data_IF_022733892523
#
_entry.id   IF_022733892523
#
_cell.length_a   1.000
_cell.length_b   1.000
_cell.length_c   1.000
_cell.angle_alpha   90.00
_cell.angle_beta   90.00
_cell.angle_gamma   90.00
#
_symmetry.space_group_name_H-M   'P 1'
#
loop_
_entity.id
_entity.type
_entity.pdbx_description
1 polymer ?
#
# COMPACT_ATOMS: atom_id res chain seq x y z
N UNK A 1 -22.08 -19.93 21.95
CA UNK A 1 -21.22 -19.30 21.39
C UNK A 1 -19.96 -19.68 20.65
N UNK A 2 -20.07 -19.73 19.69
CA UNK A 2 -18.56 -20.43 18.94
C UNK A 2 -17.71 -19.78 18.69
N UNK A 3 -16.60 -20.40 19.67
CA UNK A 3 -15.17 -19.28 19.62
C UNK A 3 -14.40 -19.39 17.87
N UNK A 4 -14.12 -17.93 17.87
CA UNK A 4 -13.45 -17.45 16.41
C UNK A 4 -12.46 -18.66 16.76
N UNK A 5 -12.40 -19.78 15.50
CA UNK A 5 -11.02 -20.53 15.13
C UNK A 5 -9.61 -20.30 15.51
N UNK A 6 -9.80 -18.73 14.80
CA UNK A 6 -8.31 -17.88 14.82
C UNK A 6 -8.44 -17.26 15.57
N UNK A 7 -8.86 -16.63 16.65
CA UNK A 7 -9.19 -16.33 17.86
C UNK A 7 -8.82 -16.18 19.10
N UNK A 8 -8.17 -15.43 20.07
CA UNK A 8 -7.57 -15.59 21.23
C UNK A 8 -6.03 -14.92 21.33
N UNK A 9 -5.61 -15.44 22.52
CA UNK A 9 -4.11 -15.01 23.25
C UNK A 9 -3.48 -15.58 22.05
N UNK A 10 -2.64 -15.00 21.87
CA UNK A 10 -1.60 -15.36 20.73
C UNK A 10 -1.75 -15.94 19.38
N UNK A 11 -3.04 -15.85 19.46
CA UNK A 11 -3.72 -16.48 17.81
C UNK A 11 -3.77 -15.31 16.74
N UNK A 12 -4.71 -15.34 15.68
CA UNK A 12 -4.55 -14.32 14.70
C UNK A 12 -5.60 -13.20 15.20
N UNK A 13 -5.14 -12.26 16.61
CA UNK A 13 -5.99 -11.21 16.87
C UNK A 13 -5.92 -10.46 15.73
N UNK A 14 -6.38 -8.76 15.67
CA UNK A 14 -6.65 -7.78 14.95
C UNK A 14 -5.39 -7.24 15.21
N UNK A 15 -4.33 -7.29 16.00
CA UNK A 15 -3.13 -6.18 16.22
C UNK A 15 -1.76 -7.32 15.41
N UNK A 16 -2.17 -8.66 15.49
CA UNK A 16 -1.36 -9.84 14.64
C UNK A 16 -1.25 -9.76 12.94
N UNK A 17 -3.21 -9.62 12.81
CA UNK A 17 -2.71 -9.31 11.35
C UNK A 17 -2.75 -7.85 11.08
N UNK A 18 -2.77 -7.04 11.68
CA UNK A 18 -2.55 -6.21 11.17
C UNK A 18 -0.73 -5.58 10.99
N UNK A 19 0.19 -6.41 12.16
CA UNK A 19 1.63 -6.81 11.58
C UNK A 19 1.94 -7.14 10.49
N UNK A 20 0.84 -8.52 10.45
CA UNK A 20 1.14 -9.24 9.34
C UNK A 20 1.19 -8.55 7.86
N UNK A 21 -0.27 -7.73 7.75
CA UNK A 21 -0.71 -6.83 6.68
C UNK A 21 1.01 -5.89 6.25
N UNK A 22 1.54 -4.88 7.24
CA UNK A 22 2.66 -4.46 7.54
C UNK A 22 3.68 -5.64 7.13
N UNK A 23 4.39 -6.38 7.34
CA UNK A 23 5.48 -7.35 7.22
C UNK A 23 4.94 -7.56 5.39
N UNK A 24 3.93 -8.02 4.86
CA UNK A 24 3.68 -8.08 3.48
C UNK A 24 4.08 -6.80 2.99
N UNK A 25 3.36 -6.05 2.84
CA UNK A 25 3.19 -4.49 2.44
C UNK A 25 4.82 -3.99 2.37
N UNK A 26 5.95 -4.12 3.18
CA UNK A 26 6.94 -4.14 3.88
C UNK A 26 7.82 -5.02 2.76
N UNK A 27 7.73 -6.01 2.52
CA UNK A 27 8.02 -7.21 1.83
C UNK A 27 7.92 -6.72 0.41
N UNK A 28 6.68 -5.96 -0.43
CA UNK A 28 7.14 -5.89 -1.25
C UNK A 28 7.52 -4.66 -1.77
N UNK A 29 7.30 -3.28 -0.66
CA UNK A 29 8.01 -2.15 -0.98
C UNK A 29 10.26 -2.44 -0.74
N UNK A 30 10.01 -3.41 -0.33
CA UNK A 30 11.63 -3.53 -0.21
C UNK A 30 12.56 -4.51 -1.46
N UNK A 31 11.42 -5.65 -2.06
CA UNK A 31 11.74 -6.13 -3.13
C UNK A 31 12.42 -5.43 -4.52
N UNK A 32 13.42 -5.75 -4.72
CA UNK A 32 13.80 -4.64 -5.96
C UNK A 32 14.25 -5.74 -6.84
N UNK A 33 13.92 -6.69 -6.81
CA UNK A 33 14.20 -7.68 -7.53
C UNK A 33 13.59 -8.96 -8.27
N UNK A 34 13.64 -10.28 -8.51
CA UNK A 34 12.84 -10.79 -9.27
C UNK A 34 11.16 -11.41 -8.77
N UNK A 35 10.32 -11.38 -9.47
CA UNK A 35 8.83 -11.98 -8.82
C UNK A 35 9.84 -13.25 -7.74
N UNK A 36 10.36 -14.34 -8.17
CA UNK A 36 11.17 -15.15 -7.19
C UNK A 36 11.21 -14.60 -5.94
N UNK A 37 12.09 -13.20 -5.88
CA UNK A 37 12.90 -12.53 -4.89
C UNK A 37 11.58 -11.98 -4.00
N UNK A 38 10.50 -11.42 -4.35
CA UNK A 38 9.58 -11.22 -3.99
C UNK A 38 8.47 -11.97 -3.13
N UNK A 39 8.44 -12.91 -3.93
CA UNK A 39 8.26 -14.57 -3.44
C UNK A 39 8.60 -14.78 -2.03
N UNK A 40 9.79 -15.02 -2.07
CA UNK A 40 10.84 -15.26 -0.90
C UNK A 40 10.44 -14.23 -0.11
N UNK A 41 10.60 -13.35 -0.07
CA UNK A 41 10.79 -12.08 0.70
C UNK A 41 8.91 -11.88 1.53
N UNK A 42 8.22 -12.26 0.97
CA UNK A 42 6.69 -12.60 1.22
C UNK A 42 6.68 -13.63 2.23
N UNK A 43 6.99 -14.69 2.08
CA UNK A 43 6.87 -16.04 2.21
C UNK A 43 7.80 -15.98 4.05
N UNK A 44 8.97 -15.07 3.65
CA UNK A 44 9.91 -14.75 4.75
C UNK A 44 8.97 -14.37 5.73
N UNK A 45 8.44 -13.48 5.59
CA UNK A 45 7.44 -12.95 7.23
C UNK A 45 6.46 -13.91 7.62
N UNK A 46 5.71 -14.80 6.82
CA UNK A 46 5.03 -15.97 7.48
C UNK A 46 6.05 -17.17 8.13
N UNK A 47 6.79 -17.51 7.47
CA UNK A 47 7.44 -18.43 8.29
C UNK A 47 8.33 -17.70 9.72
N UNK A 48 8.78 -16.71 9.54
CA UNK A 48 9.66 -15.82 10.63
C UNK A 48 8.28 -15.34 11.78
N UNK A 49 7.18 -15.08 11.80
CA UNK A 49 5.87 -15.04 12.55
C UNK A 49 5.37 -16.40 13.50
N UNK A 50 5.77 -17.36 12.22
CA UNK A 50 5.27 -18.92 12.90
C UNK A 50 6.37 -19.75 13.64
N UNK A 51 7.41 -19.43 13.35
CA UNK A 51 8.55 -20.06 14.14
C UNK A 51 8.81 -19.40 15.72
N UNK A 52 9.30 -20.69 16.10
CA UNK A 52 9.84 -21.26 17.72
C UNK A 52 11.06 -21.04 17.83
N UNK A 53 11.17 -21.09 19.35
CA UNK A 53 12.47 -21.19 19.69
C UNK A 53 12.98 -22.47 19.69
N UNK A 54 12.10 -23.75 19.71
CA UNK A 54 12.32 -24.91 19.61
C UNK A 54 13.10 -25.48 17.90
N UNK A 55 12.09 -24.47 17.24
CA UNK A 55 11.48 -25.05 15.56
C UNK A 55 12.07 -23.43 14.79
N UNK A 56 13.21 -23.19 14.78
CA UNK A 56 13.96 -22.03 14.17
C UNK A 56 13.43 -21.94 12.60
N UNK A 57 12.36 -21.18 11.98
CA UNK A 57 11.85 -21.13 10.64
C UNK A 57 12.09 -19.87 9.84
N UNK A 58 13.49 -19.47 10.02
CA UNK A 58 14.41 -18.27 9.36
C UNK A 58 15.21 -18.08 7.80
N UNK A 59 14.91 -19.41 7.47
CA UNK A 59 15.26 -19.84 6.33
C UNK A 59 15.27 -18.95 5.38
N UNK A 60 13.78 -18.05 4.80
CA UNK A 60 13.87 -16.96 4.19
C UNK A 60 14.23 -15.64 4.48
N UNK A 61 14.39 -15.11 6.05
CA UNK A 61 14.85 -14.03 6.37
C UNK A 61 15.91 -13.54 5.95
N UNK A 62 16.09 -12.59 5.68
CA UNK A 62 17.72 -11.78 4.74
C UNK A 62 18.64 -12.08 5.92
N UNK A 63 19.75 -12.46 5.70
CA UNK A 63 21.25 -12.55 6.22
C UNK A 63 21.80 -11.59 6.45
N UNK A 64 23.03 -11.45 7.36
CA UNK A 64 23.75 -9.93 7.62
C UNK A 64 23.27 -9.52 9.09
N UNK A 65 23.77 -8.85 9.54
CA UNK A 65 23.94 -7.50 10.77
C UNK A 65 23.11 -7.07 10.71
N UNK A 66 22.57 -6.31 9.16
CA UNK A 66 21.53 -5.48 8.79
C UNK A 66 20.20 -6.41 8.70
N UNK A 67 19.85 -7.68 9.24
CA UNK A 67 18.87 -8.29 9.45
C UNK A 67 17.74 -7.53 9.94
N UNK A 68 16.52 -7.92 9.46
CA UNK A 68 15.37 -6.99 10.36
C UNK A 68 14.84 -8.36 10.86
N UNK A 69 15.63 -9.55 10.52
CA UNK A 69 15.01 -11.00 11.71
C UNK A 69 16.32 -11.23 12.59
N UNK A 70 15.90 -11.21 14.07
CA UNK A 70 16.48 -11.24 14.70
C UNK A 70 17.67 -12.23 15.21
N UNK A 71 16.69 -13.16 14.61
CA UNK A 71 17.73 -14.71 14.30
C UNK A 71 18.67 -14.87 13.82
N UNK A 72 18.83 -14.13 12.45
CA UNK A 72 19.91 -14.01 11.68
C UNK A 72 20.46 -13.42 11.87
N UNK A 73 20.21 -11.73 12.21
CA UNK A 73 21.21 -10.89 12.61
C UNK A 73 22.19 -11.38 13.98
N UNK A 74 21.72 -12.22 15.13
CA UNK A 74 22.72 -12.96 16.10
C UNK A 74 23.07 -13.71 15.65
N UNK A 75 22.85 -14.48 14.41
CA UNK A 75 23.69 -15.41 13.65
C UNK A 75 24.67 -14.67 12.87
N UNK A 76 24.49 -13.49 12.68
CA UNK A 76 25.38 -12.70 11.79
C UNK A 76 26.54 -12.14 12.74
N UNK A 77 26.52 -11.51 13.45
CA UNK A 77 27.08 -11.44 14.98
C UNK A 77 27.76 -12.52 14.91
N UNK A 78 28.07 -13.60 15.45
CA UNK A 78 27.86 -14.80 16.11
C UNK A 78 27.50 -14.47 17.94
N UNK A 79 26.50 -13.97 18.22
CA UNK A 79 25.73 -13.88 19.15
C UNK A 79 24.85 -14.99 19.41
N UNK A 80 24.06 -14.95 20.73
CA UNK A 80 22.81 -15.84 21.01
C UNK A 80 21.37 -15.00 20.16
N UNK A 81 20.58 -15.59 20.01
CA UNK A 81 19.92 -14.94 18.82
C UNK A 81 18.56 -14.53 20.55
N UNK A 82 17.68 -13.71 20.04
CA UNK A 82 16.42 -13.46 21.33
C UNK A 82 15.08 -14.84 21.20
N UNK A 83 14.49 -14.49 22.31
CA UNK A 83 13.57 -15.76 21.98
C UNK A 83 12.42 -14.88 21.49
N UNK A 84 11.58 -15.63 21.10
CA UNK A 84 10.26 -15.55 20.25
C UNK A 84 9.19 -14.87 20.90
N UNK A 85 9.36 -14.89 22.06
CA UNK A 85 8.32 -14.42 22.97
C UNK A 85 8.64 -12.99 23.51
N UNK A 86 9.79 -12.56 23.05
CA UNK A 86 9.64 -11.04 23.47
C UNK A 86 9.57 -10.42 21.73
N UNK A 87 9.34 -11.44 20.78
CA UNK A 87 8.53 -10.89 19.15
C UNK A 87 7.81 -10.05 19.48
N UNK A 88 7.39 -8.95 18.98
CA UNK A 88 6.27 -8.23 18.65
C UNK A 88 5.32 -8.63 17.93
N UNK A 89 5.20 -9.38 17.12
CA UNK A 89 4.44 -10.21 16.24
C UNK A 89 4.80 -11.89 16.10
N UNK A 90 3.84 -12.38 17.24
CA UNK A 90 4.08 -13.85 17.14
C UNK A 90 2.93 -14.88 17.69
N UNK A 91 2.59 -15.48 16.72
CA UNK A 91 1.21 -16.41 16.89
C UNK A 91 2.05 -17.61 16.75
N UNK A 92 0.99 -18.12 18.06
CA UNK A 92 0.80 -19.81 18.54
C UNK A 92 -0.06 -20.66 17.44
N UNK A 93 -0.11 -20.48 16.42
CA UNK A 93 -1.08 -21.34 16.21
C UNK A 93 -0.60 -23.33 15.62
N UNK A 94 -1.74 -23.55 15.31
CA UNK A 94 -1.41 -24.94 15.62
C UNK A 94 -1.19 -25.51 13.86
N UNK A 95 -0.66 -26.68 14.05
CA UNK A 95 -0.33 -27.52 12.20
C UNK A 95 -1.74 -26.95 11.27
N UNK A 96 -2.89 -27.28 11.79
CA UNK A 96 -4.22 -26.97 10.48
C UNK A 96 -4.07 -25.78 10.33
N UNK A 97 -4.69 -24.52 11.53
CA UNK A 97 -4.53 -22.91 11.46
C UNK A 97 -3.36 -22.60 10.51
N UNK A 98 -1.77 -23.14 10.88
CA UNK A 98 -0.81 -22.54 9.83
C UNK A 98 -0.66 -23.34 8.53
N UNK A 99 -1.78 -23.89 8.12
CA UNK A 99 -1.10 -24.82 7.09
C UNK A 99 -2.42 -23.81 6.33
N UNK A 100 -3.91 -23.61 7.12
CA UNK A 100 -4.76 -22.38 6.06
C UNK A 100 -4.28 -20.65 6.02
N UNK A 101 -3.53 -20.50 6.86
CA UNK A 101 -2.55 -19.33 6.67
C UNK A 101 -2.07 -19.50 5.56
N UNK A 102 -0.92 -20.50 5.75
CA UNK A 102 0.53 -20.24 4.81
C UNK A 102 -1.14 -20.78 2.92
N UNK A 103 -1.87 -21.12 3.48
CA UNK A 103 -2.62 -21.68 1.75
C UNK A 103 -2.82 -20.05 1.24
N UNK A 104 -3.51 -19.24 2.01
CA UNK A 104 -3.64 -17.78 1.98
C UNK A 104 -2.27 -16.91 1.34
N UNK A 105 -1.23 -17.13 2.24
CA UNK A 105 0.40 -16.74 1.48
C UNK A 105 0.47 -17.20 0.04
N UNK A 106 0.28 -18.44 0.20
CA UNK A 106 0.42 -18.86 -0.93
C UNK A 106 -0.24 -18.08 -2.72
N UNK A 107 -1.67 -18.18 -2.11
CA UNK A 107 -2.81 -17.22 -3.33
C UNK A 107 -1.96 -15.87 -3.66
N UNK A 108 -2.03 -15.12 -1.97
CA UNK A 108 -1.55 -14.19 -2.23
C UNK A 108 0.02 -13.68 -2.55
N UNK A 109 0.97 -14.86 -3.12
CA UNK A 109 2.17 -14.98 -3.71
C UNK A 109 2.25 -15.61 -4.97
N UNK A 110 1.23 -15.30 -5.55
CA UNK A 110 1.00 -16.16 -7.17
C UNK A 110 1.40 -14.83 -8.27
N UNK A 111 2.25 -15.34 -9.57
CA UNK A 111 3.37 -14.46 -10.53
C UNK A 111 2.38 -13.75 -10.70
N UNK A 112 0.95 -14.02 -11.04
CA UNK A 112 -0.16 -12.88 -11.51
C UNK A 112 -0.15 -11.63 -11.22
N UNK A 113 0.01 -12.21 -9.15
CA UNK A 113 -0.59 -10.55 -8.28
C UNK A 113 0.55 -10.43 -8.33
N UNK A 114 1.77 -11.04 -8.31
CA UNK A 114 2.87 -10.07 -7.79
C UNK A 114 3.77 -9.48 -9.08
N UNK A 115 3.24 -9.85 -10.78
CA UNK A 115 3.44 -8.88 -11.75
C UNK A 115 2.87 -7.83 -11.26
N UNK A 116 1.28 -7.51 -10.73
CA UNK A 116 1.23 -6.44 -10.51
C UNK A 116 1.47 -5.82 -9.37
N UNK A 117 2.13 -6.29 -8.18
CA UNK A 117 2.78 -5.62 -6.96
C UNK A 117 4.54 -5.00 -7.37
N UNK A 118 5.07 -5.49 -8.53
CA UNK A 118 6.82 -4.88 -8.47
C UNK A 118 6.96 -3.90 -8.99
N UNK A 119 5.44 -3.06 -9.11
CA UNK A 119 5.85 -1.72 -9.48
C UNK A 119 5.84 -0.89 -7.87
N UNK A 120 5.47 -1.49 -7.29
CA UNK A 120 5.42 -1.30 -5.62
C UNK A 120 4.00 -0.07 -5.78
N UNK A 121 3.49 0.21 -6.86
CA UNK A 121 2.52 0.85 -6.82
C UNK A 121 0.79 0.78 -6.28
N UNK A 122 0.55 1.81 -5.22
CA UNK A 122 -0.44 1.78 -4.89
C UNK A 122 -1.77 1.36 -5.63
N UNK A 123 -2.45 0.30 -5.47
CA UNK A 123 -3.68 -0.40 -5.48
C UNK A 123 -4.62 0.18 -6.95
N UNK A 124 -5.04 1.37 -6.42
CA UNK A 124 -5.91 2.26 -6.61
C UNK A 124 -6.09 3.68 -7.59
N UNK A 125 -5.33 3.59 -9.39
CA UNK A 125 -5.89 4.46 -9.65
C UNK A 125 -7.30 5.40 -9.22
N UNK A 126 -8.33 4.59 -9.42
CA UNK A 126 -9.49 5.36 -9.31
C UNK A 126 -9.51 5.77 -8.54
N UNK A 127 -8.99 5.99 -7.37
CA UNK A 127 -8.98 6.80 -6.03
C UNK A 127 -8.38 8.13 -6.57
N UNK A 128 -7.13 8.07 -7.20
CA UNK A 128 -6.56 9.34 -7.32
C UNK A 128 -7.32 10.04 -8.77
N UNK A 129 -8.17 9.67 -9.25
CA UNK A 129 -8.52 10.07 -10.09
C UNK A 129 -10.19 10.82 -9.35
N UNK A 130 -11.13 10.01 -8.78
CA UNK A 130 -11.91 10.89 -7.76
C UNK A 130 -11.41 11.10 -6.76
N UNK A 131 -10.36 11.34 -6.22
CA UNK A 131 -10.18 12.70 -5.63
C UNK A 131 -9.64 14.01 -6.19
N UNK A 132 -9.84 13.75 -7.30
CA UNK A 132 -9.69 15.22 -8.41
C UNK A 132 -11.09 15.67 -8.88
N UNK A 133 -12.23 14.07 -9.14
CA UNK A 133 -13.03 14.30 -9.66
C UNK A 133 -13.75 15.51 -8.50
N UNK A 134 -13.86 14.85 -7.15
CA UNK A 134 -14.67 15.43 -6.12
C UNK A 134 -14.48 17.00 -5.76
N UNK A 135 -12.91 16.90 -5.82
CA UNK A 135 -12.54 18.22 -5.99
C UNK A 135 -13.66 19.39 -6.66
N UNK A 136 -13.58 18.91 -7.61
CA UNK A 136 -14.29 19.79 -8.69
C UNK A 136 -15.69 19.52 -8.65
N UNK A 137 -16.26 18.04 -8.21
CA UNK A 137 -17.72 18.00 -7.74
C UNK A 137 -18.27 17.43 -6.79
N UNK A 138 -18.05 18.51 -5.66
CA UNK A 138 -18.16 17.84 -4.62
C UNK A 138 -19.55 16.88 -4.10
N UNK A 139 -19.27 16.12 -3.53
CA UNK A 139 -20.85 15.36 -3.61
C UNK A 139 -22.31 15.83 -2.53
N UNK A 140 -21.95 16.74 -1.86
CA UNK A 140 -22.70 17.73 -1.19
C UNK A 140 -23.06 18.69 -1.70
N UNK A 141 -23.15 18.46 -3.24
CA UNK A 141 -23.29 19.79 -3.69
C UNK A 141 -24.52 19.56 -5.43
N UNK A 142 -25.70 19.55 -5.45
CA UNK A 142 -26.35 19.60 -6.81
C UNK A 142 -25.84 20.11 -7.97
N UNK A 143 -25.25 19.47 -9.30
CA UNK A 143 -24.64 20.39 -10.45
C UNK A 143 -25.64 19.90 -11.65
N UNK A 144 -26.07 19.95 -12.29
CA UNK A 144 -26.35 20.01 -13.33
C UNK A 144 -25.87 18.94 -14.28
N UNK A 145 -26.51 18.11 -15.17
CA UNK A 145 -26.09 17.23 -16.09
C UNK A 145 -24.79 17.83 -17.17
N UNK A 146 -24.43 18.67 -17.59
CA UNK A 146 -23.90 19.36 -19.01
C UNK A 146 -22.38 19.71 -17.45
N UNK A 147 -22.57 20.40 -16.50
CA UNK A 147 -21.78 20.50 -15.52
C UNK A 147 -20.77 19.20 -15.39
N UNK A 148 -21.61 18.11 -14.52
CA UNK A 148 -21.18 17.14 -14.52
C UNK A 148 -20.50 16.24 -15.85
N UNK A 149 -20.91 16.13 -16.94
CA UNK A 149 -20.41 15.46 -17.68
C UNK A 149 -19.04 16.12 -18.67
N UNK A 150 -18.90 17.91 -18.28
CA UNK A 150 -17.79 18.67 -18.55
C UNK A 150 -16.73 18.21 -17.29
N UNK A 151 -17.20 18.67 -16.43
CA UNK A 151 -16.21 18.04 -15.07
C UNK A 151 -15.29 16.83 -15.08
N UNK A 152 -16.30 16.02 -15.47
CA UNK A 152 -15.80 14.84 -15.64
C UNK A 152 -14.61 14.58 -16.75
N UNK A 153 -14.81 14.90 -17.99
CA UNK A 153 -13.83 14.38 -18.92
C UNK A 153 -12.71 15.11 -19.10
N UNK A 154 -13.13 17.04 -18.13
CA UNK A 154 -11.87 17.28 -18.53
C UNK A 154 -11.05 16.86 -17.33
N UNK A 155 -11.44 16.54 -16.03
CA UNK A 155 -10.85 15.89 -14.94
C UNK A 155 -10.10 14.61 -15.83
N UNK A 156 -10.60 13.63 -16.54
CA UNK A 156 -9.88 12.81 -16.98
C UNK A 156 -8.91 12.93 -17.91
N UNK A 157 -8.86 13.95 -18.36
CA UNK A 157 -8.13 14.57 -19.67
C UNK A 157 -6.99 15.28 -19.13
N UNK A 158 -7.35 16.14 -17.88
CA UNK A 158 -6.04 16.25 -16.69
C UNK A 158 -4.97 15.14 -16.30
N UNK A 159 -6.18 14.62 -15.80
CA UNK A 159 -5.47 13.12 -14.67
C UNK A 159 -4.54 12.05 -16.28
N UNK A 160 -4.51 11.87 -17.19
CA UNK A 160 -4.20 11.00 -18.36
C UNK A 160 -2.69 11.89 -18.82
N UNK A 161 -3.14 13.37 -19.65
CA UNK A 161 -2.26 14.05 -20.41
C UNK A 161 -1.71 14.91 -19.60
N UNK A 162 -2.29 15.55 -18.64
CA UNK A 162 -1.48 16.65 -17.95
C UNK A 162 -2.01 18.11 -18.46
N UNK A 163 -2.23 18.91 -17.41
CA UNK A 163 -2.85 20.18 -17.40
C UNK A 163 -2.47 21.50 -18.96
N UNK A 164 -0.90 21.42 -19.23
CA UNK A 164 -1.00 21.66 -20.41
C UNK A 164 -1.58 21.03 -21.60
N UNK A 165 -0.60 19.99 -22.00
CA UNK A 165 -1.91 18.83 -23.02
C UNK A 165 -3.05 18.79 -23.19
N UNK A 166 -4.34 18.86 -22.00
CA UNK A 166 -5.39 18.92 -22.04
C UNK A 166 -5.95 19.84 -21.87
N UNK A 167 -5.27 20.94 -22.02
CA UNK A 167 -5.97 22.58 -22.37
C UNK A 167 -6.98 22.72 -23.64
N UNK A 168 -8.29 22.88 -23.34
CA UNK A 168 -9.37 23.10 -24.38
C UNK A 168 -9.38 24.37 -24.56
N UNK A 169 -8.41 25.21 -24.24
CA UNK A 169 -8.52 26.83 -24.68
C UNK A 169 -8.62 27.33 -26.22
N UNK A 170 -8.07 26.57 -26.40
CA UNK A 170 -7.29 26.24 -28.07
C UNK A 170 -8.93 25.58 -28.56
N UNK A 171 -9.33 24.77 -28.53
CA UNK A 171 -10.50 24.07 -29.10
C UNK A 171 -11.80 24.80 -28.62
N UNK A 172 -11.94 25.61 -27.66
CA UNK A 172 -13.16 26.59 -27.44
C UNK A 172 -12.63 28.02 -28.07
N UNK A 173 -12.11 27.89 -29.11
CA UNK A 173 -12.00 29.32 -29.52
C UNK A 173 -11.43 30.31 -29.31
N UNK A 174 -10.68 30.19 -27.67
CA UNK A 174 -10.42 30.86 -26.91
C UNK A 174 -9.26 31.31 -26.61
N UNK A 175 -8.41 32.74 -27.18
CA UNK A 175 -6.55 32.91 -27.31
C UNK A 175 -6.13 31.89 -26.13
N UNK A 176 -5.21 31.04 -26.77
CA UNK A 176 -4.52 30.26 -25.78
C UNK A 176 -3.87 31.93 -24.84
N UNK A 177 -4.15 32.19 -23.66
CA UNK A 177 -3.92 33.09 -23.16
C UNK A 177 -2.11 33.23 -22.75
N UNK A 178 -2.04 34.71 -22.56
CA UNK A 178 -0.68 35.28 -22.46
C UNK A 178 0.55 34.30 -21.66
N UNK A 179 2.06 34.42 -22.00
CA UNK A 179 2.81 33.55 -21.18
C UNK A 179 2.59 32.96 -19.66
N UNK A 180 1.50 33.78 -19.00
CA UNK A 180 1.22 33.33 -17.71
C UNK A 180 0.32 32.24 -17.54
N UNK A 181 -0.56 31.90 -18.62
CA UNK A 181 -0.90 30.21 -18.70
C UNK A 181 -0.60 29.34 -19.05
N UNK A 182 0.52 29.29 -19.87
CA UNK A 182 1.33 28.20 -20.03
C UNK A 182 1.91 28.09 -19.09
N UNK A 183 2.46 29.09 -18.10
CA UNK A 183 3.59 29.22 -17.01
C UNK A 183 2.48 28.16 -15.96
N UNK A 184 1.00 28.75 -15.77
CA UNK A 184 0.58 28.37 -14.74
C UNK A 184 -0.05 26.38 -15.03
N UNK A 185 -0.10 26.42 -16.22
CA UNK A 185 -0.24 24.81 -16.20
C UNK A 185 0.99 24.17 -16.40
N UNK A 186 1.70 24.84 -17.03
CA UNK A 186 3.25 24.25 -16.50
C UNK A 186 3.37 23.92 -14.91
N UNK A 187 3.22 24.81 -13.95
CA UNK A 187 3.32 24.53 -12.53
C UNK A 187 2.57 23.71 -12.08
N UNK A 188 1.24 23.75 -12.69
CA UNK A 188 0.47 22.57 -11.96
C UNK A 188 0.93 20.74 -12.47
N UNK A 189 1.27 20.45 -13.66
CA UNK A 189 2.31 19.60 -14.17
C UNK A 189 3.30 19.32 -13.23
N UNK A 190 4.03 20.06 -13.12
CA UNK A 190 5.05 20.34 -12.19
C UNK A 190 4.98 19.48 -10.65
N UNK A 191 3.85 20.01 -10.53
CA UNK A 191 3.13 19.83 -9.12
C UNK A 191 3.00 18.57 -9.08
N UNK A 192 1.87 18.05 -10.04
CA UNK A 192 1.14 16.59 -10.11
C UNK A 192 2.14 15.56 -10.76
N UNK A 193 3.28 15.92 -11.06
CA UNK A 193 4.56 15.16 -11.34
C UNK A 193 5.14 14.53 -9.85
N UNK A 194 5.65 15.58 -9.23
CA UNK A 194 6.20 15.85 -8.03
C UNK A 194 5.19 14.97 -7.12
N UNK A 195 3.90 15.24 -7.26
CA UNK A 195 3.13 14.66 -5.72
C UNK A 195 3.14 12.22 -6.42
N UNK A 196 2.80 12.25 -7.73
CA UNK A 196 2.90 11.12 -7.82
C UNK A 196 4.16 10.66 -8.14
N UNK A 197 5.43 11.16 -7.55
CA UNK A 197 6.75 10.74 -6.94
C UNK A 197 7.01 10.77 -5.58
N UNK A 198 5.86 11.68 -4.84
CA UNK A 198 5.67 11.23 -3.52
C UNK A 198 5.89 9.70 -2.89
N UNK A 199 6.81 9.74 -1.60
CA UNK A 199 6.06 7.96 -1.39
C UNK A 199 5.28 8.88 -0.02
N UNK A 200 4.44 8.07 0.25
CA UNK A 200 3.17 7.81 1.44
C UNK A 200 4.04 8.42 2.42
N UNK A 201 4.14 9.74 2.99
CA UNK A 201 3.58 10.11 4.46
C UNK A 201 3.10 9.05 5.27
N UNK A 202 4.03 8.49 6.68
CA UNK A 202 2.53 8.30 7.86
C UNK A 202 1.73 9.16 8.16
N UNK A 203 0.78 8.86 8.20
CA UNK A 203 -0.21 9.45 8.83
C UNK A 203 -0.06 9.18 10.50
N UNK A 204 0.42 9.96 11.15
CA UNK A 204 -0.63 10.07 12.61
C UNK A 204 -1.74 9.92 12.70
N UNK A 205 -2.20 8.71 13.08
CA UNK A 205 -3.94 8.27 13.23
C UNK A 205 -4.24 9.18 14.45
N UNK A 206 -4.84 11.09 14.69
CA UNK A 206 -5.31 11.46 15.15
C UNK A 206 -6.64 11.30 15.13
N UNK A 207 -7.17 10.37 16.22
CA UNK A 207 -8.87 10.24 16.35
C UNK A 207 -9.59 11.76 16.36
N UNK A 208 -9.80 11.70 14.90
CA UNK A 208 -11.13 13.27 14.97
C UNK A 208 -12.53 12.43 14.50
N UNK A 209 -13.34 12.57 15.53
CA UNK A 209 -14.77 12.32 15.22
C UNK A 209 -15.43 12.73 14.07
N UNK A 210 -16.77 11.92 13.76
CA UNK A 210 -17.00 12.11 12.14
C UNK A 210 -18.09 13.04 11.82
N UNK A 211 -17.22 13.31 10.75
CA UNK A 211 -18.51 14.68 9.62
C UNK A 211 -18.48 13.28 8.16
N UNK A 212 -19.73 13.30 8.31
CA UNK A 212 -19.64 11.97 6.65
C UNK A 212 -19.21 12.72 5.10
N UNK A 213 -18.77 14.32 5.45
CA UNK A 213 -17.82 14.20 4.43
C UNK A 213 -16.65 13.78 3.55
N UNK A 214 -17.35 12.73 2.30
CA UNK A 214 -16.47 11.63 1.96
C UNK A 214 -14.71 11.84 2.59
N UNK A 215 -14.20 11.01 3.19
CA UNK A 215 -13.16 10.62 3.51
C UNK A 215 -12.60 9.52 2.22
N UNK A 216 -12.19 9.83 1.32
CA UNK A 216 -11.21 9.37 0.44
C UNK A 216 -10.44 8.34 1.30
N UNK A 217 -10.32 7.66 0.79
CA UNK A 217 -9.66 6.21 1.05
C UNK A 217 -8.40 6.30 1.74
N UNK A 218 -8.55 6.28 3.22
CA UNK A 218 -6.92 5.99 3.68
C UNK A 218 -6.24 5.08 3.64
N UNK A 219 -5.08 5.07 2.79
CA UNK A 219 -4.27 4.51 2.84
C UNK A 219 -2.82 5.41 2.05
#
# INVERSE_FOLDING_TARGET
MKRSLFGGRNKLTDDIIGHLTRYYTAAIRRSRGSIKDLRKDILATFFHCSSSDEHPRHHFCPTGSNSWCFYNQARAVCGPPNTHEKMRVYFKLNQDERSLLFSIYKDLSTDELLHKCMASRTQNPNESLHSKLWNCLPKIKFFCLRTCQYSVTNTVLQHNYGYSTASMISDLGLQEGSHHTTKFFEEKDKKRKREASRTPRKKIRVKEDQDPSYASGAY
#
